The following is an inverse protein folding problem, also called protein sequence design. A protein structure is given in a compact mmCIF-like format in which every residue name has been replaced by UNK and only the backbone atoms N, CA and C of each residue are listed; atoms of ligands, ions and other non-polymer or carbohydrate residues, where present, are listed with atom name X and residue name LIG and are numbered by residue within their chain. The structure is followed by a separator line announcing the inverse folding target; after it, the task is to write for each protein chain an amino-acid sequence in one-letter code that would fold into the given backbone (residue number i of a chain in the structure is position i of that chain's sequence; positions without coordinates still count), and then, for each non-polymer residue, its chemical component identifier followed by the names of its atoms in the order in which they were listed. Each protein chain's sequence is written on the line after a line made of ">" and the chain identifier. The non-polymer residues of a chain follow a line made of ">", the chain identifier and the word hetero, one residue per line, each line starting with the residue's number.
data_IF_061311923207
#
_entry.id   IF_061311923207
#
_cell.length_a   1.000
_cell.length_b   1.000
_cell.length_c   1.000
_cell.angle_alpha   90.00
_cell.angle_beta   90.00
_cell.angle_gamma   90.00
#
_symmetry.space_group_name_H-M   'P 1'
#
loop_
_entity.id
_entity.type
_entity.pdbx_description
1 polymer ?
#
# COMPACT_ATOMS: atom_id res chain seq x y z
N UNK A 1 8.20 0.49 -12.39
CA UNK A 1 9.27 0.58 -11.48
C UNK A 1 9.25 -0.15 -10.18
N UNK A 2 9.66 -1.04 -9.41
CA UNK A 2 9.63 -1.81 -8.24
C UNK A 2 10.00 -1.03 -7.49
N UNK A 3 9.78 -0.92 -5.99
CA UNK A 3 10.31 0.69 -5.19
C UNK A 3 9.65 0.54 -3.74
N UNK A 4 10.63 1.37 -2.97
CA UNK A 4 10.13 1.16 -1.47
C UNK A 4 8.91 2.17 -1.45
N UNK A 5 7.41 1.84 -0.23
CA UNK A 5 6.78 2.71 0.03
C UNK A 5 7.22 4.27 0.07
N UNK A 6 8.16 4.53 0.67
CA UNK A 6 8.86 6.09 0.90
C UNK A 6 9.13 6.94 -0.26
N UNK A 7 9.09 5.86 -1.50
CA UNK A 7 9.57 6.74 -2.62
C UNK A 7 8.48 6.71 -3.84
N UNK A 8 7.16 6.03 -3.51
CA UNK A 8 6.14 6.22 -4.59
C UNK A 8 5.85 7.77 -4.78
N UNK A 9 5.86 8.34 -4.11
CA UNK A 9 5.19 9.71 -3.94
C UNK A 9 5.93 10.94 -4.94
N UNK A 10 7.06 10.82 -4.82
CA UNK A 10 8.67 11.40 -5.70
C UNK A 10 8.36 10.98 -6.94
N UNK A 11 8.39 9.62 -7.26
CA UNK A 11 8.03 8.94 -8.66
C UNK A 11 6.87 9.36 -9.51
N UNK A 12 5.62 9.50 -8.49
CA UNK A 12 4.44 9.62 -9.04
C UNK A 12 4.64 11.19 -9.70
N UNK A 13 5.26 11.72 -8.67
CA UNK A 13 5.21 13.91 -9.41
C UNK A 13 6.01 13.47 -10.49
N UNK A 14 7.48 12.79 -10.59
CA UNK A 14 8.01 12.98 -11.46
C UNK A 14 7.91 12.27 -13.14
N UNK A 15 7.40 11.10 -13.02
CA UNK A 15 6.70 10.47 -13.98
C UNK A 15 5.70 10.17 -14.42
N UNK A 16 4.65 10.73 -13.45
CA UNK A 16 3.30 11.18 -13.74
C UNK A 16 2.75 9.83 -13.75
N UNK A 17 1.10 9.89 -14.13
CA UNK A 17 0.27 8.62 -14.17
C UNK A 17 0.32 7.40 -14.92
N UNK A 18 1.24 7.54 -15.98
CA UNK A 18 1.13 6.74 -16.83
C UNK A 18 2.42 5.76 -16.84
N UNK A 19 3.34 6.12 -15.55
CA UNK A 19 4.42 5.23 -15.03
C UNK A 19 3.90 4.07 -13.69
N UNK A 20 3.93 2.65 -14.28
CA UNK A 20 3.78 1.78 -13.20
C UNK A 20 4.87 1.88 -12.07
N UNK A 21 3.99 2.02 -10.68
CA UNK A 21 4.48 1.50 -9.22
C UNK A 21 4.43 0.44 -8.76
N UNK A 22 4.91 -0.25 -9.05
CA UNK A 22 5.01 -2.07 -7.72
C UNK A 22 5.66 -1.70 -5.94
N UNK A 23 4.84 -1.44 -5.28
CA UNK A 23 5.27 -1.56 -4.32
C UNK A 23 5.56 -2.78 -3.14
N UNK A 24 6.57 -3.11 -3.09
CA UNK A 24 6.48 -4.47 -1.91
C UNK A 24 7.08 -3.63 -0.57
N UNK A 25 6.66 -4.26 0.63
CA UNK A 25 7.18 -3.45 2.31
C UNK A 25 6.19 -2.49 2.55
N UNK A 26 4.78 -3.09 1.79
CA UNK A 26 3.43 -2.85 2.84
C UNK A 26 2.84 -3.47 3.76
N UNK A 27 1.94 -3.26 4.72
CA UNK A 27 1.56 -3.81 5.47
C UNK A 27 0.07 -3.64 6.23
N UNK A 28 -0.85 -4.51 6.04
CA UNK A 28 -2.35 -3.99 6.36
C UNK A 28 -2.47 -3.14 8.32
N UNK A 29 -2.95 -2.48 8.02
CA UNK A 29 -3.16 -1.81 9.88
C UNK A 29 -3.00 -2.82 10.75
N UNK A 30 -2.55 -3.06 11.63
CA UNK A 30 -2.97 -4.31 12.55
C UNK A 30 -4.16 -3.93 12.67
N UNK A 31 -4.98 -5.61 13.35
CA UNK A 31 -5.91 -5.30 14.23
C UNK A 31 -5.29 -7.06 15.02
N UNK A 32 -4.98 -7.89 15.00
CA UNK A 32 -5.00 -9.53 15.14
C UNK A 32 -3.55 -9.65 15.30
N UNK A 33 -2.55 -9.66 14.40
CA UNK A 33 -2.05 -10.20 14.28
C UNK A 33 0.21 -9.49 15.38
N UNK A 34 0.63 -10.78 15.74
CA UNK A 34 2.03 -10.14 16.65
C UNK A 34 2.83 -9.36 15.83
N UNK A 35 3.67 -8.97 16.16
CA UNK A 35 4.87 -8.25 15.88
C UNK A 35 5.89 -8.96 15.63
N UNK A 36 5.95 -9.43 13.94
CA UNK A 36 7.15 -9.56 13.14
C UNK A 36 8.50 -8.96 13.91
N UNK A 37 9.97 -9.55 14.35
CA UNK A 37 10.83 -8.47 14.42
C UNK A 37 11.21 -8.30 13.47
N UNK A 38 11.14 -8.91 11.88
CA UNK A 38 11.16 -8.26 11.24
C UNK A 38 10.05 -7.54 10.27
N UNK A 39 8.94 -7.01 10.82
CA UNK A 39 7.94 -5.73 10.81
C UNK A 39 8.62 -4.14 11.09
N UNK A 40 9.85 -4.32 12.05
CA UNK A 40 10.48 -3.05 12.69
C UNK A 40 10.97 -2.55 11.42
N UNK A 41 10.44 -2.51 10.19
CA UNK A 41 11.52 -1.64 8.97
C UNK A 41 10.27 -1.66 7.86
N UNK A 42 8.54 -1.45 8.83
CA UNK A 42 7.87 -1.07 7.40
C UNK A 42 6.79 0.12 8.01
N UNK A 43 6.69 0.81 7.14
CA UNK A 43 6.29 2.20 7.61
C UNK A 43 4.71 2.77 6.76
N UNK A 44 4.14 1.84 6.60
CA UNK A 44 3.45 2.29 5.24
C UNK A 44 2.40 1.00 5.04
N UNK A 45 0.83 1.73 5.44
CA UNK A 45 0.03 1.15 5.07
C UNK A 45 -0.64 0.79 3.57
N UNK A 46 -1.46 -0.30 3.36
CA UNK A 46 -1.97 -0.23 1.57
C UNK A 46 -2.61 0.78 1.57
N UNK A 47 -3.89 1.72 2.36
CA UNK A 47 -4.15 2.45 2.23
C UNK A 47 -3.61 3.83 1.59
N UNK A 48 -2.32 4.28 2.89
CA UNK A 48 -1.36 5.30 2.98
C UNK A 48 -0.20 5.17 1.37
N UNK A 49 -0.43 3.52 1.03
CA UNK A 49 0.63 3.34 -0.27
C UNK A 49 -0.29 3.77 -1.73
N UNK A 50 -1.51 3.58 -1.70
CA UNK A 50 -2.25 3.54 -2.84
C UNK A 50 -2.58 5.47 -2.56
N UNK A 51 -2.81 5.92 -1.30
CA UNK A 51 -2.89 7.55 -1.30
C UNK A 51 -1.85 8.44 -2.06
N UNK A 52 -0.71 7.78 -1.56
CA UNK A 52 0.77 8.19 -2.76
C UNK A 52 0.93 8.19 -4.07
N UNK A 53 -0.21 7.17 -4.55
CA UNK A 53 -0.03 6.77 -5.85
C UNK A 53 0.56 5.17 -6.20
N UNK A 54 1.03 4.58 -5.68
CA UNK A 54 0.80 3.21 -6.30
C UNK A 54 0.48 2.32 -6.73
N UNK A 55 0.48 1.46 -7.69
CA UNK A 55 -0.44 1.12 -8.61
C UNK A 55 -0.79 -0.44 -8.03
N UNK A 56 0.85 -1.28 -7.74
CA UNK A 56 0.29 -2.04 -7.62
C UNK A 56 1.48 -2.66 -6.00
N UNK A 57 0.66 -3.48 -4.55
CA UNK A 57 1.17 -4.02 -3.79
C UNK A 57 1.87 -5.21 -3.89
N UNK A 58 2.77 -5.38 -2.95
CA UNK A 58 3.66 -6.60 -3.16
C UNK A 58 3.28 -7.21 -1.53
N UNK A 59 2.31 -7.94 -1.62
CA UNK A 59 2.22 -8.82 -0.18
C UNK A 59 2.70 -10.21 0.32
N UNK A 60 3.30 -10.41 1.14
CA UNK A 60 3.43 -12.23 1.66
C UNK A 60 3.38 -12.73 2.89
N UNK A 61 3.90 -12.52 3.69
CA UNK A 61 3.81 -12.95 5.27
C UNK A 61 2.64 -12.36 5.69
N UNK A 62 2.07 -11.38 5.20
CA UNK A 62 0.52 -10.78 6.19
C UNK A 62 -0.41 -11.51 5.66
N UNK A 63 -0.40 -12.31 4.16
CA UNK A 63 -1.19 -12.83 3.90
C UNK A 63 -1.24 -14.21 4.41
N UNK A 64 0.00 -14.70 3.60
CA UNK A 64 0.16 -16.32 3.87
C UNK A 64 -0.17 -16.86 4.83
N UNK A 65 0.53 -16.15 6.47
CA UNK A 65 0.91 -16.76 7.56
C UNK A 65 -0.17 -16.32 8.37
N UNK A 66 -1.16 -15.74 7.73
CA UNK A 66 -2.41 -15.18 8.40
C UNK A 66 -3.14 -16.56 8.96
N UNK A 67 -4.18 -16.12 10.35
CA UNK A 67 -5.03 -17.08 10.69
C UNK A 67 -5.94 -17.56 9.95
N UNK A 68 -6.66 -16.71 9.09
CA UNK A 68 -7.47 -16.62 8.11
C UNK A 68 -7.06 -15.58 6.75
N UNK A 69 -6.14 -16.15 5.72
CA UNK A 69 -6.14 -15.58 4.76
C UNK A 69 -6.90 -15.09 3.74
N UNK A 70 -8.05 -15.50 3.67
CA UNK A 70 -9.38 -14.65 2.80
C UNK A 70 -9.69 -13.27 3.50
N UNK A 71 -9.96 -13.54 4.85
CA UNK A 71 -10.25 -12.39 5.94
C UNK A 71 -8.99 -11.68 5.44
N UNK A 72 -7.92 -11.59 6.24
CA UNK A 72 -6.34 -10.95 5.54
C UNK A 72 -6.26 -10.20 4.26
N UNK A 73 -6.53 -10.83 3.17
CA UNK A 73 -6.80 -10.74 1.80
C UNK A 73 -8.30 -9.39 1.75
N UNK A 74 -9.00 -9.34 2.39
CA UNK A 74 -10.56 -8.93 2.06
C UNK A 74 -10.31 -7.04 2.91
N UNK A 75 -9.31 -7.20 3.93
CA UNK A 75 -8.78 -6.31 4.68
C UNK A 75 -7.88 -5.46 4.02
N UNK A 76 -7.06 -5.74 3.28
CA UNK A 76 -6.24 -5.24 2.50
C UNK A 76 -6.82 -4.51 1.25
N UNK A 77 -7.81 -5.26 0.38
CA UNK A 77 -8.49 -4.79 -0.58
C UNK A 77 -9.68 -3.74 -0.07
N UNK A 78 -10.03 -3.44 1.32
CA UNK A 78 -10.85 -2.63 1.81
C UNK A 78 -9.75 -1.57 2.02
N UNK A 79 -8.56 -1.71 2.90
CA UNK A 79 -7.68 -0.66 2.93
C UNK A 79 -7.19 0.21 1.47
N UNK A 80 -6.97 -1.00 0.72
CA UNK A 80 -6.76 -0.12 -0.68
C UNK A 80 -7.78 0.48 -1.49
N UNK A 81 -8.95 0.00 -1.43
CA UNK A 81 -10.12 0.81 -1.85
C UNK A 81 -10.47 2.24 -1.13
N UNK A 82 -10.23 2.32 0.22
CA UNK A 82 -10.57 3.70 0.73
C UNK A 82 -9.02 4.47 0.71
N UNK A 83 -8.02 4.30 0.25
CA UNK A 83 -6.98 5.15 0.07
C UNK A 83 -6.94 5.57 -1.74
N UNK A 84 -7.50 4.38 -2.72
CA UNK A 84 -7.62 4.66 -3.51
C UNK A 84 -8.59 6.03 -4.13
N UNK A 85 -9.62 5.88 -3.19
CA UNK A 85 -11.01 6.74 -3.05
C UNK A 85 -10.68 7.96 -2.75
N UNK A 86 -10.14 8.14 -1.52
CA UNK A 86 -9.61 9.63 -1.13
C UNK A 86 -8.20 9.86 -2.20
N UNK A 87 -7.67 9.24 -2.46
CA UNK A 87 -6.41 10.09 -3.87
C UNK A 87 -7.21 10.52 -4.72
N UNK A 88 -8.47 10.05 -5.01
CA UNK A 88 -9.56 10.70 -6.78
C UNK A 88 -10.52 11.84 -5.65
N UNK A 89 -10.70 12.25 -4.32
CA UNK A 89 -11.33 13.18 -4.15
C UNK A 89 -11.06 13.70 -3.68
N UNK A 90 -9.85 14.82 -3.60
CA UNK A 90 -8.86 15.87 -3.80
C UNK A 90 -8.88 16.77 -5.12
N UNK A 91 -10.17 17.65 -5.01
CA UNK A 91 -9.97 18.04 -6.34
C UNK A 91 -8.41 18.91 -6.28
N UNK A 92 -7.63 19.03 -7.46
CA UNK A 92 -6.52 19.73 -7.65
C UNK A 92 -5.31 19.01 -7.87
N UNK A 93 -5.04 18.20 -7.88
CA UNK A 93 -3.67 17.62 -8.76
C UNK A 93 -3.99 17.04 -10.15
N UNK A 94 -4.38 18.49 -11.07
CA UNK A 94 -4.06 18.42 -12.34
C UNK A 94 -3.21 19.02 -12.61
N UNK A 95 -2.04 18.62 -12.82
CA UNK A 95 -0.54 18.86 -13.09
C UNK A 95 -0.04 18.56 -13.74
#
# INVERSE_FOLDING_TARGET
>A
VVTSPLEIARIRRECGRGFLIVTPGVRPARRDAPAEPDDQKRIMTPEEAMRLGADYLVLGRPIRDARDPLAAVQEVVAEMARGFLLARAKPGMRG
#
